data_IF_060338940376
#
_entry.id   IF_060338940376
#
_cell.length_a   1.000
_cell.length_b   1.000
_cell.length_c   1.000
_cell.angle_alpha   90.00
_cell.angle_beta   90.00
_cell.angle_gamma   90.00
#
_symmetry.space_group_name_H-M   'P 1'
#
loop_
_entity.id
_entity.type
_entity.pdbx_description
1 polymer ?
#
# COMPACT_ATOMS: atom_id res chain seq x y z
N UNK A 1 38.78 -3.12 15.67
CA UNK A 1 37.43 -3.82 14.34
C UNK A 1 35.84 -4.31 15.28
N UNK A 2 35.66 -3.62 16.65
CA UNK A 2 34.40 -3.89 17.09
C UNK A 2 33.89 -2.57 17.31
N UNK A 3 32.55 -2.73 17.06
CA UNK A 3 31.71 -1.29 17.23
C UNK A 3 30.40 -1.42 15.91
N UNK A 4 30.84 -1.76 14.95
CA UNK A 4 29.47 -1.91 13.76
C UNK A 4 28.50 -3.00 13.96
N UNK A 5 28.71 -3.25 14.91
CA UNK A 5 27.48 -4.54 14.71
C UNK A 5 26.22 -4.29 15.26
N UNK A 6 25.89 -3.16 16.61
CA UNK A 6 24.66 -3.00 17.12
C UNK A 6 23.70 -1.81 16.67
N UNK A 7 24.32 -0.92 16.15
CA UNK A 7 23.40 0.00 14.51
C UNK A 7 22.63 -0.88 13.64
N UNK A 8 23.04 -1.73 13.28
CA UNK A 8 22.44 -2.78 11.98
C UNK A 8 21.50 -3.63 12.56
N UNK A 9 21.83 -4.19 13.84
CA UNK A 9 20.35 -4.49 14.38
C UNK A 9 19.29 -3.71 14.87
N UNK A 10 19.79 -2.53 14.76
CA UNK A 10 18.54 -1.50 15.40
C UNK A 10 17.82 -1.16 14.24
N UNK A 11 18.77 -0.59 13.46
CA UNK A 11 18.22 -0.20 11.98
C UNK A 11 17.18 -1.83 11.33
N UNK A 12 17.70 -2.23 11.65
CA UNK A 12 16.47 -3.79 10.94
C UNK A 12 15.22 -3.60 11.95
N UNK A 13 15.34 -3.75 13.27
CA UNK A 13 14.25 -3.87 14.48
C UNK A 13 13.04 -2.44 13.96
N UNK A 14 13.79 -1.26 13.96
CA UNK A 14 13.52 -0.14 13.16
C UNK A 14 12.50 0.18 12.29
N UNK A 15 13.19 -0.50 11.21
CA UNK A 15 12.29 -0.65 9.83
C UNK A 15 11.15 -1.95 10.12
N UNK A 16 11.66 -2.53 10.80
CA UNK A 16 10.45 -4.06 11.07
C UNK A 16 9.62 -3.59 11.78
N UNK A 17 9.65 -2.76 12.25
CA UNK A 17 8.54 -2.25 13.40
C UNK A 17 7.72 -1.14 12.56
N UNK A 18 8.43 -0.33 11.65
CA UNK A 18 8.03 0.73 10.69
C UNK A 18 6.51 -0.06 9.69
N UNK A 19 7.36 -1.13 9.44
CA UNK A 19 6.89 -2.02 8.14
C UNK A 19 5.25 -2.38 8.60
N UNK A 20 5.05 -2.86 10.42
CA UNK A 20 4.47 -3.85 10.89
C UNK A 20 3.39 -2.76 11.43
N UNK A 21 3.63 -1.55 11.39
CA UNK A 21 3.00 -0.80 12.04
C UNK A 21 1.93 0.55 11.05
N UNK A 22 2.95 0.25 9.36
CA UNK A 22 2.60 1.02 8.26
C UNK A 22 1.53 -0.17 7.61
N UNK A 23 1.51 -1.49 7.78
CA UNK A 23 0.42 -2.60 7.69
C UNK A 23 -0.96 -2.52 8.49
N UNK A 24 -0.84 -2.08 9.73
CA UNK A 24 -2.12 -2.32 10.38
C UNK A 24 -2.58 -0.83 9.73
N UNK A 25 -1.66 0.47 9.79
CA UNK A 25 -2.57 1.85 9.85
C UNK A 25 -3.77 1.37 8.44
N UNK A 26 -2.23 1.04 7.05
CA UNK A 26 -2.97 0.88 6.13
C UNK A 26 -3.95 -0.37 5.72
N UNK A 27 -4.31 -1.35 6.50
CA UNK A 27 -5.17 -1.77 6.56
C UNK A 27 -6.45 -1.30 6.98
N UNK A 28 -6.29 -0.32 8.03
CA UNK A 28 -7.07 0.69 8.94
C UNK A 28 -7.83 1.45 8.32
N UNK A 29 -6.76 1.74 6.98
CA UNK A 29 -7.27 3.02 6.35
C UNK A 29 -8.27 2.53 5.64
N UNK A 30 -7.73 1.43 5.13
CA UNK A 30 -8.72 1.46 3.46
C UNK A 30 -10.12 0.72 3.92
N UNK A 31 -10.27 0.30 5.46
CA UNK A 31 -11.56 -0.16 5.64
C UNK A 31 -12.11 1.05 6.24
N UNK A 32 -11.97 2.01 6.80
CA UNK A 32 -12.78 4.20 7.33
C UNK A 32 -12.81 4.51 5.31
N UNK A 33 -12.09 4.01 4.68
CA UNK A 33 -12.56 4.49 3.13
C UNK A 33 -13.70 3.75 2.87
N UNK A 34 -14.17 2.44 3.05
CA UNK A 34 -15.00 1.78 2.92
C UNK A 34 -16.14 2.43 3.31
N UNK A 35 -15.87 2.82 4.87
CA UNK A 35 -17.45 3.24 5.84
C UNK A 35 -17.40 4.81 4.93
N UNK A 36 -16.23 6.20 4.50
CA UNK A 36 -16.61 6.48 3.99
C UNK A 36 -17.49 6.72 2.81
N UNK A 37 -17.33 5.53 1.74
CA UNK A 37 -17.91 5.65 0.98
C UNK A 37 -19.78 4.82 1.20
N UNK A 38 -20.23 4.04 2.18
CA UNK A 38 -21.33 4.03 3.03
C UNK A 38 -21.99 5.20 3.43
N UNK A 39 -21.03 6.14 3.55
CA UNK A 39 -21.59 7.63 3.75
C UNK A 39 -21.73 8.57 2.49
N UNK A 40 -21.77 8.03 1.02
CA UNK A 40 -21.83 8.58 0.59
C UNK A 40 -20.19 9.75 -0.26
N UNK A 41 -19.57 9.60 0.60
CA UNK A 41 -18.32 9.93 -0.11
C UNK A 41 -17.87 9.15 -1.17
N UNK A 42 -16.90 9.64 -2.14
CA UNK A 42 -16.22 9.18 -3.48
C UNK A 42 -14.64 9.02 -3.17
N UNK A 43 -14.34 7.80 -4.10
CA UNK A 43 -12.92 7.67 -3.99
C UNK A 43 -11.84 8.86 -4.20
N UNK A 44 -12.51 10.02 -5.15
CA UNK A 44 -11.94 10.81 -6.01
C UNK A 44 -11.76 11.92 -4.23
N UNK A 45 -12.91 12.24 -3.69
CA UNK A 45 -12.89 13.21 -2.41
C UNK A 45 -11.67 12.77 -1.65
N UNK A 46 -12.06 11.24 -1.41
CA UNK A 46 -10.93 10.59 -0.34
C UNK A 46 -9.02 10.72 -0.58
N UNK A 47 -9.13 10.49 -2.11
CA UNK A 47 -7.56 10.41 -2.48
C UNK A 47 -7.05 12.32 -2.76
N UNK A 48 -8.40 13.05 -2.49
CA UNK A 48 -7.93 14.84 -2.91
C UNK A 48 -7.64 14.66 -1.10
N UNK A 49 -8.35 14.34 0.00
CA UNK A 49 -8.19 14.71 1.17
C UNK A 49 -6.86 14.02 2.19
N UNK A 50 -6.64 12.80 1.13
CA UNK A 50 -5.26 12.29 1.67
C UNK A 50 -4.02 13.07 1.40
N UNK A 51 -3.78 13.05 -0.17
CA UNK A 51 -2.89 13.46 -1.21
C UNK A 51 -2.52 14.73 -0.18
N UNK A 52 -3.75 15.89 0.11
CA UNK A 52 -3.20 17.00 0.45
C UNK A 52 -3.11 16.93 1.71
N UNK A 53 -3.83 16.22 2.55
CA UNK A 53 -3.16 16.38 4.43
C UNK A 53 -1.78 15.68 4.35
N UNK A 54 -1.31 14.79 3.75
CA UNK A 54 -0.39 14.23 3.90
C UNK A 54 0.84 15.00 3.02
N UNK A 55 0.75 15.73 1.85
CA UNK A 55 1.28 17.22 1.65
C UNK A 55 1.57 18.39 2.51
N UNK A 56 0.61 18.40 2.97
CA UNK A 56 0.48 19.45 4.24
C UNK A 56 1.78 19.17 5.23
N UNK A 57 1.28 17.72 5.89
CA UNK A 57 2.31 17.07 6.95
C UNK A 57 3.96 17.40 6.53
N UNK A 58 4.44 16.76 5.01
CA UNK A 58 5.58 16.45 4.54
C UNK A 58 6.16 18.57 4.88
N UNK A 59 5.42 19.17 3.98
CA UNK A 59 5.97 20.66 3.66
C UNK A 59 5.73 21.36 5.23
N UNK A 60 5.39 20.81 6.30
CA UNK A 60 5.40 21.16 8.05
C UNK A 60 7.17 20.51 8.38
N UNK A 61 7.21 19.23 7.61
CA UNK A 61 8.75 18.72 8.67
C UNK A 61 9.89 19.34 7.72
N UNK A 62 9.49 19.66 6.18
CA UNK A 62 10.52 20.16 5.42
C UNK A 62 11.13 21.62 5.84
N UNK A 63 9.93 22.35 6.06
CA UNK A 63 10.28 23.76 6.71
C UNK A 63 10.75 23.36 8.48
N UNK A 64 10.36 22.68 8.78
CA UNK A 64 10.45 22.62 10.35
C UNK A 64 12.37 22.20 10.32
N UNK A 65 12.61 21.17 9.31
CA UNK A 65 14.09 20.64 9.58
C UNK A 65 15.15 21.50 8.80
N UNK A 66 14.90 22.80 8.38
CA UNK A 66 15.42 23.44 7.49
C UNK A 66 16.06 22.48 5.96
N UNK A 67 15.09 21.68 5.64
CA UNK A 67 15.98 20.72 4.83
C UNK A 67 15.61 21.52 3.30
N UNK A 68 17.03 21.85 2.84
CA UNK A 68 17.23 23.02 1.64
C UNK A 68 16.77 21.70 0.49
N UNK A 69 15.34 21.91 -0.42
CA UNK A 69 14.86 21.11 -1.32
C UNK A 69 15.98 20.63 -2.65
N UNK A 70 17.22 21.05 -2.78
CA UNK A 70 17.98 20.96 -3.63
C UNK A 70 18.36 19.87 -3.95
N UNK A 71 17.62 18.92 -5.25
CA UNK A 71 17.86 17.59 -5.82
C UNK A 71 18.05 17.98 -7.24
N UNK A 72 19.18 17.07 -7.66
CA UNK A 72 19.37 16.94 -8.91
C UNK A 72 18.03 16.77 -10.07
N UNK A 73 17.73 17.50 -10.93
CA UNK A 73 16.58 17.23 -12.17
C UNK A 73 16.37 16.14 -12.04
N UNK A 74 17.45 15.17 -12.57
CA UNK A 74 17.27 13.84 -12.97
C UNK A 74 16.83 13.19 -11.77
N UNK A 75 17.21 13.13 -10.89
CA UNK A 75 16.02 12.55 -9.46
C UNK A 75 15.30 13.10 -8.83
N UNK A 76 14.67 14.26 -9.09
CA UNK A 76 13.33 15.28 -9.08
C UNK A 76 12.35 14.22 -10.29
N UNK A 77 12.85 14.21 -11.25
CA UNK A 77 12.00 13.55 -12.58
C UNK A 77 11.77 11.93 -11.83
N UNK A 78 12.62 11.41 -11.25
CA UNK A 78 12.39 9.76 -10.74
C UNK A 78 11.54 9.97 -10.18
N UNK A 79 11.21 10.90 -8.85
CA UNK A 79 10.30 11.06 -8.01
C UNK A 79 9.13 11.61 -8.38
N UNK A 80 8.79 12.54 -9.37
CA UNK A 80 7.15 13.22 -9.85
C UNK A 80 7.10 11.36 -10.53
N UNK A 81 7.93 10.64 -11.31
CA UNK A 81 7.37 9.76 -11.54
C UNK A 81 7.21 8.27 -10.94
N UNK A 82 7.40 8.42 -9.56
CA UNK A 82 7.21 7.94 -8.28
C UNK A 82 5.57 8.31 -8.03
N UNK A 83 5.10 9.64 -8.23
CA UNK A 83 4.00 9.89 -7.83
C UNK A 83 2.80 9.52 -8.40
N UNK A 84 3.64 9.43 -10.18
CA UNK A 84 2.47 8.78 -10.92
C UNK A 84 1.67 7.68 -10.83
N UNK A 85 2.93 6.11 -10.01
CA UNK A 85 2.46 5.44 -10.06
C UNK A 85 2.16 5.02 -8.66
N UNK A 86 2.18 5.97 -7.32
CA UNK A 86 1.65 6.20 -5.96
C UNK A 86 0.32 6.57 -6.48
N UNK A 87 -0.31 7.73 -7.36
CA UNK A 87 -1.24 8.48 -7.65
C UNK A 87 -2.23 6.92 -8.24
N UNK A 88 -1.72 5.89 -9.15
CA UNK A 88 -2.21 4.78 -9.91
C UNK A 88 -2.64 3.60 -8.64
N UNK A 89 -2.24 3.44 -7.96
CA UNK A 89 -2.24 2.49 -6.86
C UNK A 89 -3.32 3.18 -6.09
N UNK A 90 -3.01 4.20 -5.35
CA UNK A 90 -4.21 5.12 -4.59
C UNK A 90 -5.28 4.49 -5.60
N UNK A 91 -5.46 5.10 -7.11
CA UNK A 91 -7.14 5.23 -7.61
C UNK A 91 -7.27 3.87 -7.76
N UNK A 92 -6.61 2.93 -8.02
CA UNK A 92 -6.94 1.34 -8.57
C UNK A 92 -7.40 0.53 -7.40
N UNK A 93 -6.54 0.94 -6.15
CA UNK A 93 -7.27 -0.09 -4.85
C UNK A 93 -8.50 0.54 -4.79
N UNK A 94 -8.31 1.82 -4.60
CA UNK A 94 -10.20 2.66 -3.64
C UNK A 94 -11.05 2.32 -4.59
N UNK A 95 -11.27 2.00 -6.15
CA UNK A 95 -11.52 1.58 -6.88
C UNK A 95 -12.10 -0.19 -6.43
N UNK A 96 -11.10 -0.78 -6.57
CA UNK A 96 -11.33 -2.12 -6.51
C UNK A 96 -12.45 -2.74 -4.95
N UNK A 97 -12.35 -1.61 -3.92
CA UNK A 97 -13.51 -1.71 -3.08
C UNK A 97 -14.87 -1.21 -3.03
N UNK A 98 -15.12 -1.16 -4.73
CA UNK A 98 -16.15 -1.04 -4.88
C UNK A 98 -16.86 -1.81 -5.51
N UNK A 99 -16.27 -2.99 -6.28
CA UNK A 99 -16.51 -3.85 -6.20
C UNK A 99 -16.54 -5.14 -6.04
N UNK A 100 -15.61 -5.07 -4.69
CA UNK A 100 -15.14 -6.82 -3.39
C UNK A 100 -15.14 -5.86 -2.64
N UNK A 101 -15.66 -7.26 -1.28
CA UNK A 101 -14.92 -6.68 -0.10
C UNK A 101 -13.02 -6.38 0.16
N UNK A 102 -13.44 -5.78 1.40
CA UNK A 102 -12.45 -4.99 1.45
C UNK A 102 -11.01 -5.58 2.10
N UNK A 103 -11.46 -7.21 2.52
CA UNK A 103 -10.40 -7.78 2.92
C UNK A 103 -9.63 -8.74 1.45
N UNK A 104 -10.65 -8.83 0.78
CA UNK A 104 -10.61 -9.45 -0.81
C UNK A 104 -9.37 -8.66 -1.48
N UNK A 105 -10.17 -7.04 -1.84
CA UNK A 105 -9.03 -6.45 -2.12
C UNK A 105 -7.47 -6.11 -1.67
N UNK A 106 -7.41 -6.07 -0.47
CA UNK A 106 -6.16 -6.32 0.00
C UNK A 106 -5.59 -7.50 0.01
N UNK A 107 -6.00 -8.77 0.29
CA UNK A 107 -5.16 -10.15 0.04
C UNK A 107 -4.99 -10.15 -1.48
N UNK A 108 -5.58 -9.29 -2.08
CA UNK A 108 -5.16 -9.31 -3.89
C UNK A 108 -4.06 -8.34 -4.18
N UNK A 109 -4.26 -7.50 -3.61
CA UNK A 109 -3.23 -6.09 -3.65
C UNK A 109 -2.27 -6.74 -3.22
N UNK A 110 -1.92 -7.08 -2.14
CA UNK A 110 -0.48 -8.01 -1.59
C UNK A 110 -0.03 -8.93 -2.18
N UNK A 111 -0.44 -9.57 -3.28
CA UNK A 111 0.41 -9.58 -4.17
C UNK A 111 2.02 -9.34 -4.54
N UNK A 112 1.90 -8.46 -4.24
CA UNK A 112 3.14 -6.94 -4.64
C UNK A 112 4.30 -7.76 -3.65
N UNK A 113 4.31 -8.16 -2.85
CA UNK A 113 5.77 -8.73 -2.28
C UNK A 113 5.76 -9.86 -3.31
N UNK A 114 5.71 -10.80 -3.96
CA UNK A 114 5.60 -11.79 -4.65
C UNK A 114 6.66 -11.28 -5.91
N UNK A 115 5.87 -10.40 -6.21
CA UNK A 115 6.68 -9.48 -7.86
C UNK A 115 7.92 -8.96 -7.42
N UNK A 116 7.87 -8.46 -6.18
CA UNK A 116 9.03 -7.70 -5.70
C UNK A 116 10.12 -8.81 -5.11
N UNK A 117 9.71 -10.03 -4.88
CA UNK A 117 10.61 -11.05 -4.50
C UNK A 117 11.09 -11.50 -6.09
N UNK A 118 10.14 -11.56 -7.38
CA UNK A 118 10.87 -12.35 -8.71
C UNK A 118 11.20 -11.39 -8.83
N UNK A 119 11.34 -10.00 -8.76
CA UNK A 119 11.83 -8.67 -9.60
C UNK A 119 13.79 -9.11 -8.80
N UNK A 120 13.87 -9.18 -7.67
CA UNK A 120 15.36 -9.14 -6.70
C UNK A 120 15.81 -10.61 -7.52
N UNK A 121 15.16 -11.70 -7.89
CA UNK A 121 16.00 -12.41 -8.52
C UNK A 121 16.00 -12.26 -9.74
N UNK A 122 15.63 -11.79 -10.75
CA UNK A 122 15.73 -11.29 -12.24
C UNK A 122 16.49 -10.66 -11.89
N UNK A 123 17.30 -9.50 -11.29
CA UNK A 123 17.77 -9.00 -11.32
C UNK A 123 19.38 -8.93 -11.19
N UNK A 124 19.15 -10.59 -10.42
CA UNK A 124 20.65 -10.93 -9.42
C UNK A 124 20.64 -10.72 -8.10
N UNK A 125 19.78 -9.71 -7.56
CA UNK A 125 19.90 -9.69 -5.65
C UNK A 125 19.83 -10.59 -5.27
N UNK A 126 19.26 -11.74 -5.23
CA UNK A 126 18.96 -12.96 -4.90
C UNK A 126 18.83 -14.33 -5.46
N UNK A 127 19.67 -15.07 -4.87
CA UNK A 127 20.17 -16.63 -5.03
C UNK A 127 18.54 -17.16 -5.39
N UNK A 128 18.04 -17.76 -6.97
CA UNK A 128 17.25 -18.75 -7.22
C UNK A 128 16.75 -20.15 -6.11
N UNK A 129 16.48 -20.04 -4.93
CA UNK A 129 15.50 -21.15 -3.86
C UNK A 129 14.88 -21.97 -4.66
N UNK A 130 15.02 -23.13 -4.84
CA UNK A 130 13.36 -24.13 -4.91
C UNK A 130 12.71 -23.73 -4.35
N UNK A 131 12.98 -23.32 -2.61
CA UNK A 131 12.19 -22.96 -1.81
C UNK A 131 11.23 -22.07 -2.08
N UNK A 132 11.91 -20.54 -2.49
CA UNK A 132 11.36 -19.20 -2.85
C UNK A 132 10.27 -19.46 -3.51
N UNK A 133 10.18 -20.81 -4.76
CA UNK A 133 9.94 -20.69 -5.95
C UNK A 133 8.39 -21.47 -5.14
N UNK A 134 8.74 -22.41 -4.65
CA UNK A 134 7.30 -23.32 -3.92
C UNK A 134 6.56 -21.92 -3.19
N UNK A 135 7.47 -21.64 -1.96
CA UNK A 135 6.55 -20.57 -1.42
C UNK A 135 5.63 -19.70 -2.37
N UNK A 136 6.11 -19.23 -3.40
CA UNK A 136 5.04 -18.06 -4.66
C UNK A 136 4.14 -19.14 -5.23
N UNK A 137 4.55 -20.21 -5.04
CA UNK A 137 3.12 -21.36 -5.73
C UNK A 137 1.95 -21.50 -4.67
N UNK A 138 2.77 -21.69 -3.24
CA UNK A 138 1.75 -21.74 -1.95
C UNK A 138 0.96 -20.10 -1.57
N UNK A 139 1.90 -19.40 -1.83
CA UNK A 139 1.33 -18.11 -1.52
C UNK A 139 -0.29 -18.29 -2.45
N UNK A 140 0.29 -18.32 -3.96
CA UNK A 140 -0.77 -17.81 -5.53
C UNK A 140 -1.89 -18.98 -5.52
N UNK A 141 -1.77 -20.41 -4.66
CA UNK A 141 -2.66 -21.33 -4.14
C UNK A 141 -3.49 -20.64 -3.37
N UNK A 142 -3.44 -20.39 -2.06
CA UNK A 142 -3.90 -19.61 -0.70
C UNK A 142 -4.89 -18.30 -1.83
N UNK A 143 -4.13 -17.59 -2.41
CA UNK A 143 -5.00 -16.21 -3.27
C UNK A 143 -6.23 -17.18 -4.10
N UNK A 144 -5.63 -18.18 -4.86
CA UNK A 144 -6.91 -19.00 -5.62
C UNK A 144 -8.25 -19.45 -4.85
N UNK A 145 -7.69 -20.00 -3.72
CA UNK A 145 -8.34 -21.14 -3.01
C UNK A 145 -9.28 -19.48 -2.27
N UNK A 146 -8.80 -18.77 -1.77
CA UNK A 146 -9.85 -17.23 -1.43
C UNK A 146 -10.83 -16.65 -1.97
N UNK A 147 -10.01 -16.60 -3.49
CA UNK A 147 -10.62 -15.88 -5.09
C UNK A 147 -12.30 -16.80 -5.43
N UNK A 148 -12.12 -18.15 -5.05
CA UNK A 148 -12.58 -19.30 -4.99
C UNK A 148 -13.58 -19.85 -4.37
N UNK A 149 -13.19 -18.83 -3.24
CA UNK A 149 -14.35 -19.80 -1.90
C UNK A 149 -15.98 -18.63 -1.87
N UNK A 150 -15.46 -17.16 -2.98
CA UNK A 150 -16.50 -16.94 -3.20
C UNK A 150 -16.96 -17.69 -4.54
N UNK A 151 -18.02 -18.04 -4.53
CA UNK A 151 -18.83 -18.49 -6.02
C UNK A 151 -18.32 -17.73 -7.39
N UNK A 152 -17.30 -18.23 -7.90
CA UNK A 152 -16.21 -17.01 -8.69
C UNK A 152 -17.46 -17.09 -10.47
N UNK A 153 -18.54 -17.66 -10.58
CA UNK A 153 -19.45 -17.91 -10.78
C UNK A 153 -20.77 -16.65 -10.66
N UNK A 154 -20.76 -16.58 -9.33
CA UNK A 154 -21.84 -15.43 -8.96
C UNK A 154 -21.25 -13.58 -8.55
N UNK A 155 -19.68 -13.78 -8.67
CA UNK A 155 -19.05 -12.56 -8.78
C UNK A 155 -19.26 -11.42 -9.75
N UNK A 156 -19.65 -12.13 -10.93
CA UNK A 156 -20.33 -10.95 -12.13
C UNK A 156 -19.34 -10.73 -12.76
N UNK A 157 -19.35 -10.01 -13.67
CA UNK A 157 -18.34 -9.25 -13.88
C UNK A 157 -17.51 -8.04 -13.56
N UNK A 158 -18.78 -7.53 -12.67
CA UNK A 158 -18.13 -6.25 -11.58
C UNK A 158 -16.83 -6.83 -10.70
N UNK A 159 -17.21 -7.90 -10.02
CA UNK A 159 -16.09 -8.53 -8.65
C UNK A 159 -15.28 -8.92 -10.12
N UNK A 160 -15.08 -9.14 -10.95
CA UNK A 160 -14.03 -10.31 -11.75
C UNK A 160 -12.94 -8.97 -12.13
N UNK A 161 -13.52 -7.27 -12.26
CA UNK A 161 -12.99 -6.43 -12.62
C UNK A 161 -12.49 -5.68 -11.28
N UNK A 162 -12.93 -6.04 -10.24
CA UNK A 162 -12.28 -5.30 -8.49
C UNK A 162 -11.34 -6.34 -8.49
N UNK A 163 -10.90 -7.23 -8.60
CA UNK A 163 -9.97 -8.50 -8.63
C UNK A 163 -8.93 -7.97 -9.67
N UNK A 164 -9.11 -7.14 -10.71
CA UNK A 164 -8.37 -6.61 -12.01
C UNK A 164 -7.57 -5.82 -11.20
N UNK A 165 -8.27 -4.61 -10.95
CA UNK A 165 -8.00 -3.50 -10.20
C UNK A 165 -7.08 -3.58 -9.07
N UNK A 166 -7.30 -4.34 -8.65
CA UNK A 166 -6.71 -4.94 -7.01
C UNK A 166 -5.08 -5.35 -7.70
N UNK A 167 -5.27 -5.68 -8.26
CA UNK A 167 -4.25 -6.83 -8.67
C UNK A 167 -3.09 -5.90 -9.71
N UNK A 168 -3.56 -4.80 -10.31
CA UNK A 168 -2.82 -3.81 -11.29
C UNK A 168 -2.43 -2.82 -10.19
N UNK A 169 -3.26 -2.34 -8.88
CA UNK A 169 -2.72 -1.75 -7.98
C UNK A 169 -1.82 -2.48 -7.46
N UNK A 170 -1.13 -3.35 -7.19
CA UNK A 170 -0.30 -4.61 -6.82
C UNK A 170 1.24 -4.16 -7.26
N UNK A 171 1.11 -4.37 -8.97
CA UNK A 171 1.91 -4.04 -9.88
C UNK A 171 2.43 -2.69 -9.68
N UNK A 172 1.37 -1.45 -9.78
CA UNK A 172 1.88 0.02 -9.43
C UNK A 172 2.93 0.49 -7.94
N UNK A 173 2.38 -0.13 -6.94
CA UNK A 173 3.12 -0.61 -5.49
C UNK A 173 4.36 -1.62 -5.46
N UNK A 174 4.39 -2.76 -6.50
CA UNK A 174 5.58 -3.15 -6.71
C UNK A 174 7.00 -2.50 -7.14
N UNK A 175 6.60 -1.67 -8.48
CA UNK A 175 7.00 -0.72 -8.97
C UNK A 175 7.66 0.07 -8.18
N UNK A 176 6.30 0.75 -7.38
CA UNK A 176 6.92 2.07 -6.33
C UNK A 176 7.74 1.97 -5.86
N UNK A 177 7.83 0.77 -4.59
CA UNK A 177 8.42 0.33 -3.58
C UNK A 177 9.68 0.12 -4.30
N UNK A 178 10.12 -0.67 -5.45
CA UNK A 178 11.35 -1.02 -5.86
C UNK A 178 12.30 0.30 -6.28
N UNK A 179 11.61 0.99 -7.26
CA UNK A 179 12.35 2.29 -7.78
C UNK A 179 12.30 3.28 -6.76
N UNK A 180 11.51 3.42 -5.71
CA UNK A 180 12.03 4.11 -4.48
C UNK A 180 12.96 3.70 -3.36
N UNK A 181 13.11 2.32 -3.56
CA UNK A 181 14.86 1.96 -3.27
C UNK A 181 15.69 2.58 -3.88
N UNK A 182 16.24 2.27 -5.18
CA UNK A 182 16.95 2.86 -5.91
C UNK A 182 17.36 4.55 -5.44
N UNK A 183 16.43 5.30 -5.79
CA UNK A 183 16.24 6.47 -5.09
C UNK A 183 17.06 7.00 -4.19
N UNK A 184 16.55 6.20 -3.04
CA UNK A 184 16.72 5.97 -1.57
C UNK A 184 18.11 5.99 -1.57
N UNK A 185 18.87 5.07 -2.44
CA UNK A 185 19.89 4.90 -1.91
C UNK A 185 21.00 6.10 -2.27
N UNK A 186 20.48 7.35 -2.89
CA UNK A 186 21.07 8.25 -3.06
C UNK A 186 20.26 9.69 -2.78
N UNK A 187 19.34 9.92 -1.96
CA UNK A 187 18.31 11.02 -1.61
C UNK A 187 18.03 10.87 -0.24
N UNK A 188 17.73 11.68 0.12
CA UNK A 188 16.91 11.72 1.93
C UNK A 188 15.14 10.97 1.63
N UNK A 189 14.74 10.38 2.67
CA UNK A 189 13.44 9.72 2.08
C UNK A 189 12.36 10.58 2.33
N UNK A 190 12.56 12.01 2.94
CA UNK A 190 11.96 13.02 2.87
C UNK A 190 11.43 13.81 1.65
N UNK A 191 13.14 13.90 1.07
CA UNK A 191 13.04 14.75 -0.21
C UNK A 191 12.04 13.85 -0.81
N UNK A 192 12.32 12.64 -1.04
CA UNK A 192 11.91 11.38 -2.10
C UNK A 192 10.42 12.02 -2.24
N UNK A 193 9.75 11.55 -0.90
CA UNK A 193 7.94 11.99 -0.75
C UNK A 193 7.99 12.60 -0.87
N UNK A 194 8.19 14.22 -0.43
CA UNK A 194 8.13 15.09 -0.55
C UNK A 194 7.90 15.44 -2.76
N UNK A 195 8.42 15.08 -3.17
CA UNK A 195 8.31 15.57 -5.04
C UNK A 195 7.08 14.56 -5.25
N UNK A 196 7.33 13.35 -4.63
CA UNK A 196 6.85 11.78 -5.24
C UNK A 196 4.88 12.21 -4.64
N UNK A 197 5.03 12.96 -3.48
CA UNK A 197 3.42 13.68 -3.00
C UNK A 197 3.07 14.43 -4.13
N UNK A 198 3.83 15.64 -4.36
CA UNK A 198 3.92 16.77 -5.12
C UNK A 198 3.05 16.64 -6.35
N UNK A 199 3.86 15.71 -6.89
CA UNK A 199 3.57 14.72 -8.36
C UNK A 199 1.89 13.95 -8.68
N UNK A 200 1.94 13.34 -7.02
CA UNK A 200 0.77 12.61 -6.83
C UNK A 200 -0.34 13.62 -6.68
N UNK A 201 0.03 14.61 -5.85
CA UNK A 201 -1.43 15.93 -5.37
C UNK A 201 -1.84 16.23 -6.45
N UNK A 202 -0.79 17.03 -7.47
CA UNK A 202 -0.99 17.70 -8.81
C UNK A 202 -1.46 17.08 -9.62
N UNK A 203 -1.71 15.49 -9.74
CA UNK A 203 -2.58 14.40 -10.84
C UNK A 203 -4.10 14.17 -10.04
N UNK A 204 -4.16 14.30 -8.88
CA UNK A 204 -5.67 14.10 -7.87
C UNK A 204 -6.36 15.38 -7.89
N UNK A 205 -5.45 16.45 -8.05
CA UNK A 205 -5.90 18.04 -8.24
C UNK A 205 -6.76 18.15 -9.81
N UNK A 206 -5.86 17.88 -10.39
CA UNK A 206 -6.67 17.99 -11.87
C UNK A 206 -7.75 17.05 -12.45
N UNK A 207 -7.50 15.93 -11.90
CA UNK A 207 -9.19 15.10 -12.42
C UNK A 207 -10.16 15.33 -11.13
N UNK A 208 -9.87 15.68 -10.41
CA UNK A 208 -10.84 16.47 -9.09
C UNK A 208 -11.31 17.92 -9.82
N UNK A 209 -10.53 18.81 -9.82
CA UNK A 209 -11.54 20.08 -10.65
C UNK A 209 -11.73 19.71 -12.44
N UNK A 210 -11.73 19.00 -12.87
CA UNK A 210 -11.48 18.41 -14.95
C UNK A 210 -12.25 16.95 -15.19
N UNK A 211 -12.10 15.87 -14.05
CA UNK A 211 -12.23 14.67 -15.05
C UNK A 211 -14.05 14.23 -13.69
N UNK A 212 -13.56 14.60 -12.58
CA UNK A 212 -14.83 13.89 -11.59
C UNK A 212 -15.31 14.61 -10.45
N UNK A 213 -16.69 14.61 -10.57
CA UNK A 213 -16.86 15.13 -9.18
C UNK A 213 -16.60 14.53 -8.00
N UNK A 214 -16.56 15.51 -6.77
CA UNK A 214 -16.40 15.58 -5.34
C UNK A 214 -17.38 15.14 -4.94
N UNK A 215 -17.71 13.93 -4.18
CA UNK A 215 -18.99 13.41 -3.28
C UNK A 215 -18.10 13.43 -1.72
N UNK A 216 -19.04 14.20 -1.11
CA UNK A 216 -18.23 14.22 0.19
C UNK A 216 -19.13 14.00 1.04
N UNK A 217 -19.22 13.01 2.33
CA UNK A 217 -19.55 12.73 3.35
C UNK A 217 -21.08 12.95 4.02
N UNK A 218 -22.19 12.72 3.82
CA UNK A 218 -23.75 13.87 3.92
C UNK A 218 -23.78 13.20 5.48
N UNK A 219 -23.18 12.50 6.38
CA UNK A 219 -22.77 12.71 8.28
C UNK A 219 -21.71 13.00 8.63
N UNK A 220 -22.07 13.00 10.30
CA UNK A 220 -20.59 13.34 10.94
C UNK A 220 -19.84 11.77 11.40
N UNK A 221 -20.10 10.91 11.33
CA UNK A 221 -19.94 9.73 11.08
C UNK A 221 -19.00 9.53 9.83
N UNK A 222 -19.34 9.88 8.40
CA UNK A 222 -18.62 9.44 7.42
C UNK A 222 -17.27 10.78 7.21
N UNK A 223 -17.71 11.74 7.99
CA UNK A 223 -16.61 12.90 8.03
C UNK A 223 -15.49 12.14 8.73
N UNK A 224 -15.79 11.67 10.02
CA UNK A 224 -14.88 10.95 10.87
C UNK A 224 -14.29 9.87 10.07
N UNK A 225 -14.85 8.96 9.13
CA UNK A 225 -14.26 8.09 8.58
C UNK A 225 -13.42 8.30 7.60
N UNK A 226 -13.19 9.56 6.86
CA UNK A 226 -12.63 10.49 5.93
C UNK A 226 -11.48 10.67 6.18
N UNK A 227 -11.54 11.19 7.55
CA UNK A 227 -10.55 12.11 8.29
C UNK A 227 -9.70 11.05 9.01
N UNK A 228 -10.66 10.27 9.58
CA UNK A 228 -9.35 8.94 9.59
C UNK A 228 -8.43 7.58 9.03
N UNK A 229 -9.50 7.61 7.76
CA UNK A 229 -8.47 7.36 6.39
C UNK A 229 -7.77 8.45 5.96
N UNK A 230 -7.65 9.77 6.29
CA UNK A 230 -6.66 11.09 5.50
C UNK A 230 -5.36 10.10 6.48
N UNK A 231 -5.77 10.82 7.84
CA UNK A 231 -4.96 10.52 8.69
C UNK A 231 -3.87 9.14 8.90
N UNK A 232 -4.34 8.03 9.06
CA UNK A 232 -4.21 6.64 8.77
C UNK A 232 -3.55 6.37 7.32
N UNK A 233 -3.73 6.87 6.66
CA UNK A 233 -3.00 6.91 4.88
C UNK A 233 -1.68 7.40 5.50
N UNK A 234 -1.18 8.93 6.03
CA UNK A 234 -0.43 9.61 5.86
C UNK A 234 0.75 8.47 6.95
N UNK A 235 0.44 8.20 8.46
CA UNK A 235 1.06 7.53 9.10
C UNK A 235 1.47 5.85 8.29
N UNK A 236 1.10 5.14 7.86
CA UNK A 236 1.36 3.89 6.98
C UNK A 236 1.80 4.32 5.75
N UNK A 237 1.72 5.27 4.96
CA UNK A 237 2.84 5.47 3.80
C UNK A 237 4.51 6.33 4.38
N UNK A 238 4.16 6.99 5.27
CA UNK A 238 5.41 7.53 5.48
C UNK A 238 6.39 6.74 6.60
N UNK A 239 5.69 5.36 7.31
CA UNK A 239 6.37 4.59 7.67
C UNK A 239 6.86 3.00 6.93
N UNK A 240 5.88 2.86 6.17
CA UNK A 240 6.69 2.04 4.38
C UNK A 240 7.48 2.84 4.03
N UNK A 241 7.54 4.53 3.57
CA UNK A 241 9.08 4.31 2.53
C UNK A 241 10.17 4.53 3.98
N UNK A 242 9.53 4.65 5.11
CA UNK A 242 10.67 4.73 6.30
C UNK A 242 11.36 3.46 6.22
N UNK A 243 10.50 2.12 6.41
CA UNK A 243 10.85 0.76 6.78
C UNK A 243 11.62 0.66 5.65
N UNK A 244 11.15 0.73 3.95
CA UNK A 244 12.10 0.58 2.57
C UNK A 244 13.58 1.21 2.85
N UNK A 245 13.88 2.67 3.56
CA UNK A 245 14.70 3.46 3.61
C UNK A 245 15.99 2.37 4.38
N UNK A 246 15.07 1.46 5.78
CA UNK A 246 16.20 1.11 6.69
C UNK A 246 16.19 -0.74 6.16
N UNK A 247 15.40 -1.29 5.63
CA UNK A 247 15.29 -2.36 5.50
C UNK A 247 15.30 -2.75 4.40
N UNK A 248 14.45 -2.37 3.15
CA UNK A 248 14.71 -2.10 1.57
C UNK A 248 13.51 -2.70 1.98
N UNK A 249 12.86 -2.73 0.27
CA UNK A 249 11.44 -3.22 -0.20
C UNK A 249 11.16 -4.62 -0.24
N UNK A 250 12.06 -5.24 -0.31
CA UNK A 250 11.79 -7.03 -0.02
C UNK A 250 11.55 -7.18 1.44
N UNK A 251 12.51 -6.71 2.04
CA UNK A 251 12.15 -7.02 3.55
C UNK A 251 10.51 -6.21 4.29
N UNK A 252 10.76 -5.02 4.16
CA UNK A 252 9.12 -4.26 4.07
C UNK A 252 8.28 -4.79 3.45
N UNK A 253 8.24 -5.52 2.37
CA UNK A 253 6.82 -6.36 1.43
C UNK A 253 6.71 -7.28 2.52
N UNK A 254 7.39 -8.49 2.86
CA UNK A 254 7.26 -9.24 3.37
C UNK A 254 6.35 -9.04 5.07
N UNK A 255 6.74 -8.15 5.94
CA UNK A 255 6.33 -7.71 6.93
C UNK A 255 5.46 -7.25 6.28
N UNK A 256 5.50 -6.40 5.55
CA UNK A 256 4.06 -5.74 5.47
C UNK A 256 2.69 -6.36 5.24
N UNK A 257 3.03 -7.47 4.26
CA UNK A 257 1.96 -8.78 3.95
C UNK A 257 1.35 -9.23 5.09
N UNK A 258 1.43 -8.41 6.78
CA UNK A 258 0.87 -8.83 7.85
C UNK A 258 -0.45 -8.36 7.38
N UNK A 259 -0.70 -7.18 6.55
CA UNK A 259 -2.13 -6.57 6.48
C UNK A 259 -3.62 -7.00 5.90
N UNK A 260 -3.54 -8.01 5.10
CA UNK A 260 -4.25 -8.83 5.02
C UNK A 260 -5.30 -9.56 6.31
N UNK A 261 -4.66 -9.78 6.59
CA UNK A 261 -4.81 -10.11 8.27
C UNK A 261 -5.75 -9.18 8.98
N UNK A 262 -5.26 -7.91 9.40
CA UNK A 262 -5.38 -6.71 10.28
C UNK A 262 -7.14 -6.50 9.11
N UNK A 263 -6.97 -6.22 7.91
CA UNK A 263 -7.87 -6.19 6.99
C UNK A 263 -9.33 -6.90 7.25
N UNK A 264 -8.73 -8.65 7.07
CA UNK A 264 -9.86 -9.20 7.49
C UNK A 264 -11.00 -9.12 8.97
N UNK A 265 -9.58 -8.86 10.13
CA UNK A 265 -10.35 -8.49 11.32
C UNK A 265 -10.88 -7.15 11.44
N UNK A 266 -10.17 -6.35 11.14
CA UNK A 266 -11.02 -4.89 10.86
C UNK A 266 -12.40 -5.05 10.03
N UNK A 267 -12.26 -5.59 8.71
CA UNK A 267 -13.54 -5.67 7.77
C UNK A 267 -14.52 -6.67 8.34
N UNK A 268 -14.55 -7.38 9.32
CA UNK A 268 -14.95 -8.01 10.27
C UNK A 268 -15.90 -7.26 11.64
N UNK A 269 -15.08 -6.46 11.96
CA UNK A 269 -15.59 -5.62 13.18
C UNK A 269 -16.07 -4.50 13.10
N UNK A 270 -15.72 -3.49 11.43
CA UNK A 270 -16.35 -2.35 11.54
C UNK A 270 -17.26 -2.22 10.47
N UNK A 271 -17.43 -3.28 9.39
CA UNK A 271 -17.64 -3.43 8.32
C UNK A 271 -18.88 -4.56 8.53
N UNK A 272 -18.75 -5.17 9.10
CA UNK A 272 -19.00 -6.54 9.64
C UNK A 272 -19.56 -7.63 8.08
N UNK A 273 -18.55 -7.48 7.22
CA UNK A 273 -17.92 -8.26 6.23
C UNK A 273 -18.25 -9.68 6.90
N UNK A 274 -18.15 -10.40 6.35
CA UNK A 274 -18.04 -11.89 6.80
C UNK A 274 -17.31 -12.85 5.92
N UNK A 275 -16.23 -13.28 5.22
CA UNK A 275 -15.64 -14.29 4.69
C UNK A 275 -16.02 -15.76 5.53
N UNK A 276 -15.87 -16.47 4.16
CA UNK A 276 -16.15 -17.72 4.23
C UNK A 276 -15.26 -18.67 4.43
N UNK A 277 -15.38 -19.65 5.43
CA UNK A 277 -14.41 -20.64 6.39
C UNK A 277 -13.27 -20.56 5.44
N UNK A 278 -13.73 -21.25 3.50
CA UNK A 278 -12.25 -20.90 2.73
C UNK A 278 -11.75 -20.19 2.42
N UNK A 279 -12.34 -19.01 2.33
CA UNK A 279 -12.07 -17.28 2.34
C UNK A 279 -10.70 -17.33 3.51
N UNK A 280 -10.80 -17.71 4.52
CA UNK A 280 -10.32 -17.39 5.78
C UNK A 280 -8.96 -18.41 5.63
N UNK A 281 -8.92 -19.08 5.42
CA UNK A 281 -8.41 -20.53 5.20
C UNK A 281 -7.31 -20.14 4.22
N UNK A 282 -7.74 -19.73 2.76
CA UNK A 282 -6.95 -19.28 1.80
C UNK A 282 -6.15 -18.15 1.94
N UNK A 283 -6.55 -17.02 2.75
CA UNK A 283 -6.28 -15.85 3.09
C UNK A 283 -4.62 -15.98 4.06
N UNK A 284 -4.87 -17.10 4.97
CA UNK A 284 -4.11 -17.28 6.06
C UNK A 284 -3.19 -18.25 5.59
N UNK A 285 -2.81 -19.03 4.43
CA UNK A 285 -1.79 -19.95 3.58
C UNK A 285 -1.33 -18.91 2.56
N UNK A 286 -2.11 -17.73 2.06
CA UNK A 286 -1.15 -16.79 1.37
C UNK A 286 -0.30 -15.66 2.70
N UNK A 287 -0.50 -15.67 3.13
CA UNK A 287 -0.04 -14.55 4.63
C UNK A 287 1.10 -15.46 5.03
N UNK A 288 0.51 -16.67 5.42
CA UNK A 288 2.05 -17.82 5.93
C UNK A 288 2.85 -17.81 4.99
N UNK A 289 2.72 -18.35 3.36
CA UNK A 289 3.37 -18.34 2.82
C UNK A 289 4.47 -17.18 2.23
N UNK A 290 4.05 -16.24 2.05
CA UNK A 290 4.63 -14.91 2.13
C UNK A 290 5.45 -14.78 3.33
N UNK A 291 5.07 -15.44 4.61
CA UNK A 291 6.41 -14.82 5.74
C UNK A 291 7.11 -15.83 5.88
N UNK A 292 7.36 -17.11 5.08
CA UNK A 292 8.50 -17.81 4.80
C UNK A 292 9.65 -17.31 4.04
N UNK A 293 9.13 -16.07 3.18
CA UNK A 293 10.46 -15.83 2.20
C UNK A 293 11.47 -15.00 2.91
#
# INVERSE_FOLDING_TARGET
VTDRFPLHRQQFWAGSIAALASAILFASNVVFSRVAYDYGANLHALNLVRTLTFLCCLVVVVFATGSSAKMKRAEMLRCLWLGVLLCAEMYLLLASILFIPVALAILVFYSYPLMIALWAWVVGKSSFSPLVFMVMLVAFSGLVITLTGSDLLSVGWQGRAGIGLAAFAALCLAALLILSEQVLQRQHVHLMMFYMLLSATGIVLVISMTMADLHWPESSPGWMALSASAGLYVGATFLLFRAVDLVGSLQTAIIDNTSPVWAMILGFIVLAQWLNSREVAGALVTVGAVMLL
#
